data_IF_509528164219
#
_entry.id   IF_509528164219
#
_cell.length_a   1.000
_cell.length_b   1.000
_cell.length_c   1.000
_cell.angle_alpha   90.00
_cell.angle_beta   90.00
_cell.angle_gamma   90.00
#
_symmetry.space_group_name_H-M   'P 1'
#
loop_
_entity.id
_entity.type
_entity.pdbx_description
1 polymer ?
#
# COMPACT_ATOMS: atom_id res chain seq x y z
N UNK A 1 -0.41 16.76 4.69
CA UNK A 1 1.33 16.79 3.97
C UNK A 1 1.67 15.77 4.67
N UNK A 2 2.85 14.63 3.93
CA UNK A 2 3.77 14.19 4.61
C UNK A 2 4.69 14.66 4.49
N UNK A 3 5.73 14.98 5.47
CA UNK A 3 6.93 15.27 5.66
C UNK A 3 8.04 14.81 4.97
N UNK A 4 8.78 14.71 3.77
CA UNK A 4 10.13 14.08 3.21
C UNK A 4 11.71 14.57 4.21
N UNK A 5 12.31 13.85 4.44
CA UNK A 5 13.57 14.63 5.03
C UNK A 5 14.66 14.57 4.03
N UNK A 6 15.99 15.24 4.17
CA UNK A 6 16.98 15.00 2.92
C UNK A 6 17.54 13.07 2.90
N UNK A 7 17.29 12.61 3.71
CA UNK A 7 17.96 11.26 3.89
C UNK A 7 17.33 10.41 5.17
N UNK A 8 17.02 9.37 4.95
CA UNK A 8 16.81 7.90 5.99
C UNK A 8 17.61 7.21 6.22
N UNK A 9 17.91 6.37 7.41
CA UNK A 9 18.28 5.66 7.96
C UNK A 9 17.46 4.51 8.83
N UNK A 10 18.29 3.14 8.74
CA UNK A 10 17.29 2.07 9.92
C UNK A 10 18.38 2.42 10.90
N UNK A 11 18.27 2.67 12.25
CA UNK A 11 19.25 2.93 13.07
C UNK A 11 18.04 1.73 14.84
N UNK A 12 18.61 0.51 15.29
CA UNK A 12 18.31 0.21 16.25
C UNK A 12 16.78 -0.38 15.79
N UNK A 13 16.62 -1.23 14.61
CA UNK A 13 15.14 -1.39 14.11
C UNK A 13 13.98 -0.45 14.22
N UNK A 14 14.33 1.17 14.01
CA UNK A 14 13.40 2.11 13.82
C UNK A 14 14.36 3.19 12.42
N UNK A 15 13.17 3.04 11.51
CA UNK A 15 13.47 4.12 10.46
C UNK A 15 13.34 5.39 10.63
N UNK A 16 14.55 5.87 10.64
CA UNK A 16 14.09 7.45 10.90
C UNK A 16 14.97 8.47 10.26
N UNK A 17 14.06 9.45 9.74
CA UNK A 17 14.23 11.00 8.61
C UNK A 17 15.83 11.81 9.55
N UNK A 18 16.52 11.90 8.67
CA UNK A 18 18.10 12.51 8.63
C UNK A 18 17.76 13.47 8.37
N UNK A 19 18.59 14.74 8.98
CA UNK A 19 18.48 16.48 7.89
C UNK A 19 17.66 17.20 8.13
N UNK A 20 17.27 18.08 7.54
CA UNK A 20 16.30 18.88 7.29
C UNK A 20 14.73 18.45 6.40
N UNK A 21 14.12 19.00 6.72
CA UNK A 21 12.87 18.48 5.94
C UNK A 21 13.20 19.13 4.32
N UNK A 22 13.13 18.25 3.41
CA UNK A 22 13.39 18.56 2.05
C UNK A 22 12.35 18.91 0.96
N UNK A 23 10.81 17.82 1.32
CA UNK A 23 10.09 18.54 0.37
C UNK A 23 8.42 17.43 1.23
N UNK A 24 7.48 18.56 0.84
CA UNK A 24 6.19 18.06 1.17
C UNK A 24 5.32 16.91 0.49
N UNK A 25 5.10 15.79 0.72
CA UNK A 25 4.31 14.58 -0.12
C UNK A 25 2.63 14.67 0.12
N UNK A 26 2.20 14.52 -0.84
CA UNK A 26 0.55 14.72 -1.13
C UNK A 26 0.00 13.21 -1.43
N UNK A 27 -0.12 12.43 -0.01
CA UNK A 27 -0.33 11.19 -0.52
C UNK A 27 -2.09 10.36 -1.19
N UNK A 28 -2.97 11.41 -0.36
CA UNK A 28 -4.06 11.79 -1.12
C UNK A 28 -4.56 11.79 -2.76
N UNK A 29 -3.14 12.50 -3.22
CA UNK A 29 -3.63 13.05 -5.02
C UNK A 29 -2.28 11.55 -5.62
N UNK A 30 -1.90 10.42 -4.31
CA UNK A 30 -1.65 9.65 -5.67
C UNK A 30 -2.00 8.67 -5.47
N UNK A 31 -2.75 7.79 -6.26
CA UNK A 31 -3.63 6.59 -5.89
C UNK A 31 -2.38 5.41 -6.24
N UNK A 32 -0.95 5.14 -6.40
CA UNK A 32 -0.29 4.32 -6.49
C UNK A 32 0.50 3.98 -5.44
N UNK A 33 0.34 4.32 -3.84
CA UNK A 33 1.42 3.87 -3.09
C UNK A 33 1.06 2.49 -2.35
N UNK A 34 -0.52 1.95 -2.25
CA UNK A 34 -0.60 0.76 -2.01
C UNK A 34 0.11 -0.07 -2.70
N UNK A 35 0.09 0.26 -3.96
CA UNK A 35 1.02 -0.88 -5.37
C UNK A 35 2.15 -1.00 -5.16
N UNK A 36 2.61 0.55 -4.68
CA UNK A 36 4.48 0.37 -4.02
C UNK A 36 4.76 -0.28 -3.08
N UNK A 37 3.80 0.05 -1.70
CA UNK A 37 4.37 -0.70 -0.63
C UNK A 37 4.07 -2.59 -0.89
N UNK A 38 3.03 -2.84 -1.34
CA UNK A 38 2.78 -4.06 -1.87
C UNK A 38 4.11 -4.92 -2.68
N UNK A 39 5.18 -4.03 -3.11
CA UNK A 39 6.66 -4.53 -3.50
C UNK A 39 7.40 -4.38 -2.98
N UNK A 40 7.22 -3.73 -1.72
CA UNK A 40 8.87 -3.43 -0.99
C UNK A 40 9.16 -4.70 -0.48
N UNK A 41 10.55 -4.91 -0.11
CA UNK A 41 10.89 -6.03 0.33
C UNK A 41 11.06 -5.64 1.94
N UNK A 42 10.73 -6.44 2.82
CA UNK A 42 10.73 -5.47 4.24
C UNK A 42 11.54 -5.80 4.91
N UNK A 43 12.28 -6.99 4.36
CA UNK A 43 13.89 -7.45 4.75
C UNK A 43 15.01 -7.00 4.10
N UNK A 44 14.88 -6.06 3.12
CA UNK A 44 15.71 -5.02 2.12
C UNK A 44 15.49 -3.64 2.94
N UNK A 45 16.22 -2.85 3.73
CA UNK A 45 16.24 -1.90 4.34
C UNK A 45 16.35 -0.87 2.85
N UNK A 46 17.34 -0.98 2.25
CA UNK A 46 17.50 0.21 1.16
C UNK A 46 16.02 0.41 0.63
N UNK A 47 15.38 -0.75 0.04
CA UNK A 47 14.05 -0.72 -0.21
C UNK A 47 13.41 0.42 0.52
N UNK A 48 13.18 0.29 2.20
CA UNK A 48 12.78 1.26 2.75
C UNK A 48 12.96 2.17 3.11
N UNK A 49 14.24 2.69 2.79
CA UNK A 49 15.25 4.06 2.67
C UNK A 49 14.72 4.94 2.02
N UNK A 50 14.55 4.19 0.65
CA UNK A 50 14.68 4.79 -1.25
C UNK A 50 13.03 5.25 -0.89
N UNK A 51 12.14 4.42 -0.81
CA UNK A 51 10.12 4.50 -0.65
C UNK A 51 10.74 6.10 0.23
N UNK A 52 10.92 5.88 1.97
CA UNK A 52 11.08 6.68 2.81
C UNK A 52 11.97 8.25 2.11
N UNK A 53 12.63 8.04 1.41
CA UNK A 53 13.39 9.39 0.62
C UNK A 53 12.02 10.10 -0.54
N UNK A 54 10.99 9.15 -0.62
CA UNK A 54 10.34 9.62 -1.60
C UNK A 54 9.11 9.82 -1.33
N UNK A 55 8.50 9.02 -0.43
CA UNK A 55 7.07 9.45 -0.05
C UNK A 55 6.79 9.89 1.56
N UNK A 56 8.41 9.75 2.51
CA UNK A 56 8.20 10.35 4.11
C UNK A 56 8.24 8.85 5.00
N UNK A 57 8.62 8.86 5.76
CA UNK A 57 7.81 7.77 6.85
C UNK A 57 6.45 6.99 6.82
N UNK A 58 6.20 6.05 7.51
CA UNK A 58 4.82 5.61 7.46
C UNK A 58 4.03 5.90 8.46
N UNK A 59 4.34 6.73 9.29
CA UNK A 59 3.61 7.62 10.40
C UNK A 59 3.11 7.14 11.60
N UNK A 60 3.73 6.05 12.42
CA UNK A 60 3.65 5.36 13.60
C UNK A 60 3.94 6.22 14.72
N UNK A 61 4.86 7.44 14.66
CA UNK A 61 5.20 8.60 15.73
C UNK A 61 3.77 9.15 15.99
N UNK A 62 2.82 9.30 15.06
CA UNK A 62 1.06 9.81 14.82
C UNK A 62 0.44 8.78 15.37
N UNK A 63 0.46 7.89 15.38
CA UNK A 63 -0.39 6.94 15.94
C UNK A 63 -0.80 6.10 17.39
N UNK A 64 0.73 6.11 17.46
CA UNK A 64 1.18 6.09 19.20
C UNK A 64 0.99 7.29 20.29
N UNK A 65 0.86 6.73 21.43
CA UNK A 65 0.91 7.45 22.91
C UNK A 65 2.30 8.60 22.69
N UNK A 66 2.38 9.31 23.39
CA UNK A 66 3.29 10.38 23.61
C UNK A 66 4.49 9.18 24.21
N UNK A 67 4.32 8.17 25.11
CA UNK A 67 5.42 7.65 25.70
C UNK A 67 5.67 6.65 25.22
N UNK A 68 4.97 5.97 23.93
CA UNK A 68 5.15 5.13 23.40
C UNK A 68 6.56 5.27 21.53
N UNK A 69 5.98 6.50 21.14
CA UNK A 69 6.98 7.36 20.55
C UNK A 69 8.41 7.03 20.60
N UNK A 70 9.05 6.57 19.28
CA UNK A 70 10.35 6.16 18.99
C UNK A 70 11.22 6.79 18.33
N UNK A 71 10.41 8.08 17.70
CA UNK A 71 11.12 9.10 16.77
C UNK A 71 11.08 8.55 15.76
N UNK A 72 10.82 7.66 14.99
CA UNK A 72 10.32 7.24 13.67
C UNK A 72 9.86 6.32 13.63
N UNK A 73 9.52 5.40 12.55
CA UNK A 73 8.94 3.87 12.25
C UNK A 73 9.52 2.70 12.23
N UNK A 74 8.77 2.09 13.62
CA UNK A 74 9.58 0.86 14.00
C UNK A 74 9.60 -0.11 12.45
N UNK A 75 10.49 -0.66 12.42
CA UNK A 75 10.64 -1.62 11.15
C UNK A 75 10.04 -3.15 11.18
N UNK A 76 9.71 -3.26 12.69
CA UNK A 76 8.73 -4.61 12.39
C UNK A 76 7.33 -4.35 12.45
N UNK A 77 7.16 -3.39 12.80
CA UNK A 77 5.09 -2.25 12.35
C UNK A 77 5.55 -2.37 11.16
N UNK A 78 6.04 -1.52 10.23
CA UNK A 78 5.99 -1.39 8.91
C UNK A 78 6.12 -2.34 7.83
N UNK A 79 6.46 -3.90 8.90
CA UNK A 79 6.64 -5.04 7.84
C UNK A 79 5.03 -5.55 8.50
N UNK A 80 4.36 -5.70 9.61
CA UNK A 80 3.42 -5.94 9.51
C UNK A 80 2.47 -5.04 8.46
N UNK A 81 2.62 -3.82 8.51
CA UNK A 81 1.58 -2.99 7.64
C UNK A 81 1.87 -3.65 6.08
N UNK A 82 2.98 -3.87 5.97
CA UNK A 82 3.04 -3.88 4.19
C UNK A 82 2.79 -5.67 4.40
N UNK A 83 2.53 -6.56 5.08
CA UNK A 83 2.03 -7.98 4.76
C UNK A 83 0.81 -7.81 5.15
N UNK A 84 0.07 -6.83 5.56
CA UNK A 84 -1.64 -6.73 5.85
C UNK A 84 -1.93 -6.21 4.64
N UNK A 85 -1.34 -5.14 4.16
CA UNK A 85 -1.46 -4.62 2.80
C UNK A 85 -1.90 -5.58 1.33
N UNK A 86 -0.69 -6.84 1.65
CA UNK A 86 0.11 -7.98 0.74
C UNK A 86 -1.82 -9.02 0.85
N UNK A 87 -1.84 -9.54 2.13
CA UNK A 87 -3.49 -10.22 2.43
C UNK A 87 -4.50 -8.91 1.92
N UNK A 88 -4.46 -8.11 1.92
CA UNK A 88 -5.90 -7.31 1.67
C UNK A 88 -5.69 -7.55 0.05
N UNK A 89 -4.78 -7.11 -1.01
CA UNK A 89 -4.57 -6.92 -2.12
C UNK A 89 -5.62 -8.31 -2.55
N UNK A 90 -4.42 -9.44 -2.67
CA UNK A 90 -4.49 -11.01 -2.55
C UNK A 90 -5.91 -11.52 -2.48
N UNK A 91 -6.74 -11.29 -1.16
CA UNK A 91 -7.65 -11.98 -0.77
C UNK A 91 -8.80 -10.98 -2.00
N UNK A 92 -8.75 -9.88 -1.89
CA UNK A 92 -9.72 -8.59 -2.93
C UNK A 92 -10.08 -9.66 -4.51
N UNK A 93 -8.52 -9.83 -4.59
CA UNK A 93 -8.51 -10.45 -5.87
C UNK A 93 -9.16 -11.89 -6.20
N UNK A 94 -8.71 -12.61 -5.17
CA UNK A 94 -9.42 -14.23 -5.30
C UNK A 94 -10.98 -13.95 -4.81
N UNK A 95 -11.60 -13.01 -3.94
CA UNK A 95 -12.73 -12.72 -3.67
C UNK A 95 -13.74 -12.13 -5.23
N UNK A 96 -12.87 -11.58 -5.97
CA UNK A 96 -13.29 -11.09 -7.10
C UNK A 96 -13.36 -12.09 -8.40
N UNK A 97 -12.20 -13.30 -8.21
CA UNK A 97 -12.16 -14.23 -8.92
C UNK A 97 -13.09 -15.54 -8.59
N UNK A 98 -14.14 -15.17 -7.62
CA UNK A 98 -15.06 -15.84 -7.23
C UNK A 98 -14.32 -17.24 -7.14
N UNK A 99 -13.21 -17.48 -6.71
CA UNK A 99 -12.35 -18.84 -6.51
C UNK A 99 -12.86 -19.55 -5.42
N UNK A 100 -13.42 -20.15 -4.77
CA UNK A 100 -13.37 -20.67 -3.41
C UNK A 100 -11.76 -21.59 -2.47
N UNK A 101 -11.21 -22.48 -4.05
CA UNK A 101 -10.76 -23.58 -3.35
C UNK A 101 -9.47 -22.50 -3.07
N UNK A 102 -8.96 -21.43 -4.48
CA UNK A 102 -8.05 -20.35 -3.83
C UNK A 102 -8.10 -19.42 -2.78
N UNK A 103 -9.27 -19.07 -2.39
CA UNK A 103 -9.63 -18.56 -0.82
C UNK A 103 -9.11 -19.64 -0.03
N UNK A 104 -10.02 -20.82 0.25
CA UNK A 104 -9.19 -22.09 0.91
C UNK A 104 -7.64 -21.87 1.12
N UNK A 105 -6.43 -22.48 -0.21
CA UNK A 105 -5.16 -22.53 -0.29
C UNK A 105 -4.65 -21.16 0.50
N UNK A 106 -5.40 -19.87 -0.08
CA UNK A 106 -4.58 -19.11 0.83
C UNK A 106 -4.61 -18.61 2.18
N UNK A 107 -5.95 -18.86 2.34
CA UNK A 107 -6.07 -18.54 4.10
C UNK A 107 -5.67 -19.43 4.92
N UNK A 108 -5.72 -20.84 4.48
CA UNK A 108 -4.92 -22.03 5.14
C UNK A 108 -3.49 -21.56 5.54
N UNK A 109 -2.75 -21.20 4.40
CA UNK A 109 -1.21 -20.75 4.23
C UNK A 109 -1.24 -19.67 5.39
N UNK A 110 -1.99 -18.40 5.79
CA UNK A 110 -1.90 -17.68 6.29
C UNK A 110 -2.18 -17.80 7.87
N UNK A 111 -2.74 -18.78 8.48
CA UNK A 111 -2.99 -19.56 9.56
C UNK A 111 -1.87 -19.90 10.25
N UNK A 112 -0.44 -19.71 9.95
CA UNK A 112 0.55 -20.21 10.40
C UNK A 112 1.30 -18.92 11.10
N UNK A 113 0.51 -18.08 12.00
CA UNK A 113 1.46 -16.86 13.09
C UNK A 113 1.75 -15.74 12.19
N UNK A 114 1.39 -15.64 11.40
CA UNK A 114 1.34 -14.51 10.27
C UNK A 114 0.86 -13.17 11.00
N UNK A 115 1.69 -12.16 11.12
CA UNK A 115 1.49 -10.98 11.91
C UNK A 115 1.12 -9.49 10.90
N UNK A 116 0.34 -8.62 11.29
CA UNK A 116 -0.22 -7.82 10.31
C UNK A 116 -0.59 -6.28 11.28
N UNK A 117 -0.13 -5.05 10.43
CA UNK A 117 -0.32 -4.31 11.13
C UNK A 117 -1.98 -4.02 11.50
N UNK A 118 -1.92 -3.14 12.53
CA UNK A 118 -2.99 -2.68 13.14
C UNK A 118 -2.94 -1.41 14.26
N UNK A 119 -3.21 -0.15 12.92
CA UNK A 119 -3.01 1.21 13.06
C UNK A 119 -1.35 1.22 13.85
N UNK A 120 -1.17 1.77 15.39
CA UNK A 120 0.02 1.50 16.07
C UNK A 120 0.06 0.26 16.46
N UNK A 121 -0.21 -1.00 16.07
CA UNK A 121 -0.11 -1.88 16.76
C UNK A 121 0.27 -3.13 15.83
N UNK A 122 1.23 -4.04 16.15
CA UNK A 122 1.34 -5.19 15.29
C UNK A 122 0.12 -6.32 15.82
N UNK A 123 -0.42 -7.05 15.38
CA UNK A 123 -1.56 -8.26 15.42
C UNK A 123 -1.17 -9.52 15.29
N UNK A 124 -1.01 -10.68 15.65
CA UNK A 124 -1.22 -12.21 15.16
C UNK A 124 -3.00 -12.23 15.42
N UNK A 125 -3.92 -12.15 14.50
CA UNK A 125 -5.47 -12.81 14.56
C UNK A 125 -5.70 -14.32 14.09
N UNK A 126 -6.20 -14.88 14.84
CA UNK A 126 -6.55 -15.91 13.87
C UNK A 126 -8.00 -16.19 13.09
N UNK A 127 -8.40 -15.66 12.41
CA UNK A 127 -9.91 -15.11 11.56
C UNK A 127 -10.95 -16.74 11.77
N UNK A 128 -11.99 -17.09 12.13
CA UNK A 128 -12.96 -17.58 11.95
C UNK A 128 -14.09 -17.16 11.10
N UNK A 129 -15.05 -18.07 10.34
CA UNK A 129 -16.01 -17.54 10.01
C UNK A 129 -16.81 -19.23 9.74
N UNK A 130 -18.33 -19.05 10.26
CA UNK A 130 -19.35 -20.08 9.87
C UNK A 130 -19.42 -20.44 8.83
N UNK A 131 -19.09 -19.92 7.86
CA UNK A 131 -19.25 -19.83 6.41
C UNK A 131 -18.14 -20.14 5.12
N UNK A 132 -18.41 -19.64 4.16
CA UNK A 132 -17.53 -20.59 3.01
C UNK A 132 -15.95 -19.45 3.25
N UNK A 133 -14.87 -20.30 2.62
CA UNK A 133 -14.07 -19.49 2.40
C UNK A 133 -13.84 -18.21 1.86
N UNK A 134 -14.63 -17.97 0.99
CA UNK A 134 -14.89 -16.20 0.58
C UNK A 134 -15.40 -15.80 1.38
N UNK A 135 -16.36 -16.14 2.61
CA UNK A 135 -16.79 -14.81 3.10
C UNK A 135 -16.08 -14.88 4.28
N UNK A 136 -14.66 -15.87 4.90
CA UNK A 136 -13.95 -15.41 5.60
C UNK A 136 -12.62 -14.69 5.01
N UNK A 137 -12.49 -14.88 3.69
CA UNK A 137 -11.45 -14.11 2.80
C UNK A 137 -12.39 -12.24 2.97
N UNK A 138 -13.49 -12.31 2.83
CA UNK A 138 -14.54 -10.97 3.13
C UNK A 138 -14.29 -10.27 4.20
N UNK A 139 -14.14 -11.49 5.35
CA UNK A 139 -14.29 -11.21 6.50
C UNK A 139 -13.08 -10.54 7.15
N UNK A 140 -11.82 -11.01 6.51
CA UNK A 140 -10.35 -11.17 6.89
C UNK A 140 -10.44 -9.67 6.08
N UNK A 141 -10.43 -8.97 4.82
CA UNK A 141 -10.50 -7.92 3.99
C UNK A 141 -11.05 -6.59 4.94
N UNK A 142 -12.55 -6.62 5.27
CA UNK A 142 -13.03 -5.52 6.16
C UNK A 142 -12.69 -5.43 7.33
N UNK A 143 -11.89 -6.66 8.54
CA UNK A 143 -11.68 -6.44 9.15
C UNK A 143 -10.21 -5.70 9.75
N UNK A 144 -9.31 -6.02 8.49
CA UNK A 144 -7.88 -5.55 8.12
C UNK A 144 -8.46 -3.97 8.07
N UNK A 145 -8.87 -3.34 7.00
CA UNK A 145 -9.55 -2.60 6.55
C UNK A 145 -9.94 -1.46 7.47
N UNK A 146 -11.14 -1.74 8.38
CA UNK A 146 -11.62 -0.98 9.35
C UNK A 146 -10.85 -0.66 10.51
N UNK A 147 -10.44 -1.97 11.22
CA UNK A 147 -9.26 -1.51 11.95
C UNK A 147 -8.55 -0.47 11.78
N UNK A 148 -7.75 -0.52 10.76
CA UNK A 148 -6.93 0.75 10.16
C UNK A 148 -7.45 1.92 10.02
N UNK A 149 -8.38 2.28 9.45
CA UNK A 149 -9.66 3.50 9.22
C UNK A 149 -10.46 4.29 10.08
N UNK A 150 -10.49 3.98 10.92
CA UNK A 150 -11.41 4.06 12.20
C UNK A 150 -10.77 5.23 12.92
N UNK A 151 -9.40 5.80 12.64
CA UNK A 151 -8.99 7.29 13.28
C UNK A 151 -9.42 8.53 12.26
N UNK A 152 -9.88 8.26 10.97
CA UNK A 152 -10.05 8.65 9.67
C UNK A 152 -11.31 9.59 9.71
N UNK A 153 -11.84 11.00 9.95
CA UNK A 153 -12.18 11.64 10.38
C UNK A 153 -12.72 12.50 8.83
N UNK A 154 -13.95 12.74 8.18
CA UNK A 154 -13.89 13.37 7.58
C UNK A 154 -14.57 15.43 8.54
N UNK A 155 -13.16 16.17 8.07
CA UNK A 155 -13.54 17.52 8.58
C UNK A 155 -14.23 18.61 7.00
N UNK A 156 -14.70 19.45 7.66
CA UNK A 156 -15.13 20.56 6.53
C UNK A 156 -13.84 21.59 6.96
N UNK A 157 -14.00 22.55 5.56
CA UNK A 157 -12.95 23.52 5.87
C UNK A 157 -13.56 24.72 4.76
N UNK A 158 -12.99 25.90 5.29
CA UNK A 158 -13.78 26.77 4.29
C UNK A 158 -12.85 27.07 2.41
N UNK A 159 -13.84 26.64 1.78
CA UNK A 159 -13.25 27.01 0.61
C UNK A 159 -13.00 28.11 -0.07
N UNK A 160 -12.59 28.38 -1.28
CA UNK A 160 -12.52 29.78 -2.15
C UNK A 160 -14.50 29.96 -1.89
N UNK A 161 -14.34 31.59 -2.06
CA UNK A 161 -15.83 32.28 -2.28
C UNK A 161 -17.04 32.02 -1.69
N UNK A 162 -16.81 31.59 -0.13
CA UNK A 162 -18.02 30.99 1.07
C UNK A 162 -18.57 29.99 0.66
N UNK A 163 -17.49 29.15 0.08
CA UNK A 163 -18.11 27.61 -0.21
C UNK A 163 -17.69 26.58 0.79
N UNK A 164 -17.63 25.84 1.21
CA UNK A 164 -17.18 24.26 2.07
C UNK A 164 -16.53 23.56 1.34
N UNK A 165 -15.33 22.78 1.74
CA UNK A 165 -14.79 21.70 1.07
C UNK A 165 -14.89 20.28 1.92
N UNK A 166 -15.20 20.03 1.63
CA UNK A 166 -14.47 18.74 2.96
C UNK A 166 -13.33 17.63 2.80
N UNK A 167 -12.48 17.43 3.56
CA UNK A 167 -11.28 16.72 3.34
C UNK A 167 -11.35 15.41 4.46
N UNK A 168 -10.85 14.59 4.28
CA UNK A 168 -10.75 13.56 5.01
C UNK A 168 -9.51 13.83 5.75
N UNK A 169 -9.17 14.05 7.01
CA UNK A 169 -7.63 13.85 8.17
C UNK A 169 -6.96 12.51 8.40
N UNK A 170 -5.97 12.32 7.81
CA UNK A 170 -5.19 11.51 8.09
C UNK A 170 -4.03 11.61 9.24
N UNK A 171 -3.32 11.31 10.05
CA UNK A 171 -2.31 11.31 11.08
C UNK A 171 -0.75 10.30 10.46
N UNK A 172 -1.10 9.21 10.32
CA UNK A 172 -0.38 8.54 9.02
C UNK A 172 -0.43 8.54 7.69
N UNK A 173 0.63 8.16 7.45
CA UNK A 173 0.54 7.59 5.84
C UNK A 173 0.06 6.35 5.65
N UNK A 174 -0.45 5.25 6.39
CA UNK A 174 -0.51 3.88 6.19
C UNK A 174 -1.84 4.36 6.75
N UNK A 175 -2.75 5.47 7.31
CA UNK A 175 -4.00 5.54 7.58
C UNK A 175 -4.47 5.59 5.68
N UNK A 176 -3.55 6.40 5.35
CA UNK A 176 -4.48 7.02 3.69
C UNK A 176 -4.02 5.79 2.80
N UNK A 177 -2.87 4.84 3.01
CA UNK A 177 -2.92 3.46 2.28
C UNK A 177 -3.89 2.87 2.53
N UNK A 178 -4.87 2.58 4.13
CA UNK A 178 -5.77 1.72 3.87
C UNK A 178 -7.25 2.42 3.43
N UNK A 179 -7.47 3.74 3.74
CA UNK A 179 -7.89 4.23 2.69
C UNK A 179 -8.01 4.17 1.55
N UNK A 180 -7.25 4.81 0.83
CA UNK A 180 -6.78 3.77 -0.76
C UNK A 180 -7.25 2.39 -0.91
N UNK A 181 -6.92 1.85 -0.18
CA UNK A 181 -7.67 0.19 -0.17
C UNK A 181 -8.97 -0.10 0.01
N UNK A 182 -9.66 0.58 0.89
CA UNK A 182 -11.08 0.68 1.13
C UNK A 182 -11.82 1.27 -0.40
N UNK A 183 -10.98 2.13 -1.18
CA UNK A 183 -11.78 3.31 -2.18
C UNK A 183 -11.89 1.82 -3.66
N UNK A 184 -10.69 0.93 -3.44
CA UNK A 184 -10.57 0.32 -4.49
C UNK A 184 -11.03 -1.11 -4.00
N UNK A 185 -11.39 -1.77 -2.58
CA UNK A 185 -12.27 -3.01 -2.37
C UNK A 185 -13.85 -2.81 -3.10
N UNK A 186 -14.20 -1.32 -2.81
CA UNK A 186 -15.94 -0.56 -2.98
C UNK A 186 -15.82 -0.59 -4.22
N UNK A 187 -14.54 -0.09 -5.30
CA UNK A 187 -14.44 -0.16 -6.52
C UNK A 187 -14.46 -1.48 -8.01
N UNK A 188 -14.49 -2.75 -6.71
CA UNK A 188 -14.48 -3.66 -7.63
C UNK A 188 -13.69 -3.81 -8.56
N UNK A 189 -12.51 -3.31 -9.11
CA UNK A 189 -11.87 -3.57 -9.93
C UNK A 189 -10.39 -3.54 -9.79
N UNK A 190 -10.00 -5.02 -9.30
CA UNK A 190 -8.37 -5.37 -8.99
C UNK A 190 -8.49 -6.21 -10.36
N UNK A 191 -7.07 -5.47 -10.75
CA UNK A 191 -6.44 -6.19 -12.04
C UNK A 191 -4.41 -6.76 -11.65
N UNK A 192 -3.91 -7.55 -12.11
CA UNK A 192 -2.33 -7.57 -11.56
C UNK A 192 -1.78 -6.77 -13.11
N UNK A 193 -0.85 -6.18 -12.72
CA UNK A 193 -0.03 -5.45 -13.93
C UNK A 193 0.66 -6.31 -14.57
N UNK A 194 0.29 -6.13 -16.59
CA UNK A 194 0.98 -7.26 -17.23
C UNK A 194 2.25 -7.15 -17.26
N UNK A 195 3.33 -6.36 -16.36
CA UNK A 195 4.57 -6.14 -16.73
C UNK A 195 5.11 -6.60 -15.33
N UNK A 196 4.87 -5.95 -14.12
CA UNK A 196 5.51 -6.67 -12.61
C UNK A 196 4.35 -7.38 -11.45
N UNK A 197 3.50 -7.57 -12.12
CA UNK A 197 2.08 -8.18 -11.95
C UNK A 197 2.07 -8.30 -9.98
N UNK A 198 2.46 -6.89 -9.95
CA UNK A 198 1.53 -5.89 -8.70
C UNK A 198 0.25 -5.37 -9.02
N UNK A 199 -0.52 -5.36 -7.87
CA UNK A 199 -2.07 -5.03 -8.11
C UNK A 199 -1.99 -3.85 -8.55
N UNK A 200 -3.26 -3.25 -9.41
CA UNK A 200 -3.84 -2.02 -10.10
C UNK A 200 -5.04 -2.02 -9.88
N UNK A 201 -5.55 -0.74 -9.54
CA UNK A 201 -6.78 -0.60 -9.34
C UNK A 201 -7.34 0.27 -10.95
N UNK A 202 -8.61 -0.62 -10.88
CA UNK A 202 -9.06 -0.01 -12.37
C UNK A 202 -8.92 -0.91 -13.79
N UNK A 203 -9.93 -0.48 -14.80
CA UNK A 203 -9.01 -0.85 -15.97
C UNK A 203 -8.09 -0.60 -16.93
N UNK A 204 -7.14 -0.73 -16.15
CA UNK A 204 -5.46 -0.63 -16.25
C UNK A 204 -4.69 -1.62 -16.48
N UNK A 205 -3.57 -1.76 -17.73
CA UNK A 205 -3.01 -2.53 -17.70
C UNK A 205 -1.72 -2.47 -17.36
N UNK A 206 -0.98 -1.50 -16.68
CA UNK A 206 -0.16 -1.00 -16.01
C UNK A 206 -0.02 -0.58 -14.67
N UNK A 207 0.62 -0.87 -13.64
CA UNK A 207 1.27 0.49 -12.52
C UNK A 207 0.80 1.69 -13.57
N UNK A 208 -0.06 2.51 -12.28
CA UNK A 208 -0.05 4.35 -12.51
C UNK A 208 1.63 4.95 -12.71
N UNK A 209 1.47 5.48 -13.78
CA UNK A 209 3.17 6.69 -13.41
C UNK A 209 2.57 6.94 -11.64
N UNK A 210 3.82 7.53 -11.53
CA UNK A 210 4.11 7.79 -10.12
C UNK A 210 3.63 9.62 -9.83
N UNK A 211 3.37 10.17 -9.25
CA UNK A 211 3.19 11.80 -9.37
C UNK A 211 4.01 12.26 -9.73
N UNK A 212 2.78 13.68 -10.53
CA UNK A 212 3.91 14.05 -11.77
C UNK A 212 4.29 13.28 -13.07
N UNK A 213 4.16 12.03 -13.16
CA UNK A 213 4.67 11.41 -14.22
C UNK A 213 3.30 11.16 -15.28
N UNK A 214 3.94 11.72 -16.14
CA UNK A 214 2.49 11.11 -17.44
C UNK A 214 2.33 9.77 -17.49
N UNK A 215 3.71 8.89 -17.66
CA UNK A 215 3.81 7.67 -18.34
C UNK A 215 4.09 6.70 -17.11
N UNK A 216 4.17 5.21 -16.93
CA UNK A 216 4.37 4.56 -16.06
C UNK A 216 5.45 3.69 -16.43
N UNK A 217 6.34 3.65 -15.55
CA UNK A 217 7.62 2.76 -15.85
C UNK A 217 7.39 1.79 -16.60
N UNK A 218 6.51 0.39 -15.91
CA UNK A 218 5.84 -0.61 -16.30
C UNK A 218 5.94 -0.49 -17.73
N UNK A 219 4.80 0.64 -18.05
CA UNK A 219 4.77 0.64 -19.29
C UNK A 219 5.82 0.77 -20.67
N UNK A 220 6.44 1.77 -20.07
CA UNK A 220 8.07 2.07 -20.79
C UNK A 220 8.59 0.64 -21.06
N UNK A 221 8.82 -0.13 -20.26
CA UNK A 221 9.64 -1.54 -20.09
C UNK A 221 8.80 -2.34 -20.77
N UNK A 222 7.60 -2.10 -20.71
CA UNK A 222 6.95 -3.18 -21.68
C UNK A 222 7.06 -3.12 -23.03
N UNK A 223 7.09 -1.67 -23.54
CA UNK A 223 7.43 -1.05 -24.89
C UNK A 223 8.43 -1.65 -25.07
N UNK A 224 9.71 -1.13 -24.37
CA UNK A 224 10.70 -1.40 -24.77
C UNK A 224 11.18 -2.87 -25.62
N UNK A 225 10.74 -3.56 -24.27
CA UNK A 225 10.68 -5.02 -24.67
C UNK A 225 10.17 -5.48 -25.57
N UNK A 226 8.84 -4.92 -26.11
CA UNK A 226 8.67 -5.48 -27.36
C UNK A 226 8.85 -5.15 -28.73
N UNK A 227 9.54 -3.67 -28.70
CA UNK A 227 10.47 -3.19 -29.48
C UNK A 227 11.45 -3.46 -30.05
N UNK A 228 12.69 -4.61 -28.39
CA UNK A 228 13.43 -5.11 -28.68
C UNK A 228 13.29 -6.19 -29.29
N UNK A 229 12.31 -7.13 -29.17
CA UNK A 229 12.05 -8.40 -29.76
C UNK A 229 11.61 -8.41 -31.80
N UNK A 230 10.79 -7.01 -31.50
CA UNK A 230 10.46 -6.84 -33.09
C UNK A 230 11.74 -6.81 -34.11
N UNK A 231 13.04 -6.11 -33.54
CA UNK A 231 13.79 -6.19 -34.13
C UNK A 231 15.11 -7.40 -34.17
N UNK A 232 14.44 -8.10 -33.38
CA UNK A 232 15.02 -9.86 -33.41
C UNK A 232 14.31 -10.76 -34.47
N UNK A 233 13.55 -10.46 -34.58
CA UNK A 233 12.56 -11.37 -35.23
C UNK A 233 13.11 -10.47 -36.49
N UNK A 234 12.84 -9.74 -37.12
CA UNK A 234 13.03 -9.05 -38.53
C UNK A 234 14.67 -9.13 -38.61
N UNK A 235 15.56 -9.45 -37.83
CA UNK A 235 17.17 -9.40 -38.11
C UNK A 235 17.21 -11.11 -38.51
N UNK A 236 16.18 -12.09 -38.08
CA UNK A 236 16.37 -13.39 -38.18
C UNK A 236 15.82 -13.88 -39.54
N UNK A 237 14.58 -13.39 -40.06
CA UNK A 237 13.90 -12.96 -41.50
C UNK A 237 14.46 -12.74 -42.14
N UNK A 238 15.86 -12.08 -42.53
CA UNK A 238 16.59 -11.43 -43.50
C UNK A 238 17.70 -11.82 -43.42
#
# INVERSE_FOLDING_TARGET
MWICYEDYEVREGILNGIGRTKRFYFPMADRGIPNIIYKLNPDNYDDLIDFARKYGGFGHWNLCEKQERTGGDPINWIKAHINGIRITFDLIEIIQSNNEEKAYQYIDKLNENETYGENEKIVTNKWYSEGSSLDLASYMVRDIINRNIKGIQKKLYQGKENTFVSFHKFNALIEVVYWQLLDAAVSGTFKRCEECNAPVNGNVRFCRPQYAEKESPCALRSRQRRSRRKRKEEKNEG
#
